data_IF_863908678203
#
_entry.id   IF_863908678203
#
_cell.length_a   1.000
_cell.length_b   1.000
_cell.length_c   1.000
_cell.angle_alpha   90.00
_cell.angle_beta   90.00
_cell.angle_gamma   90.00
#
_symmetry.space_group_name_H-M   'P 1'
#
loop_
_entity.id
_entity.type
_entity.pdbx_description
1 polymer ?
#
# COMPACT_ATOMS: atom_id res chain seq x y z
N UNK A 1 18.34 -13.82 -6.57
CA UNK A 1 16.88 -13.64 -6.08
C UNK A 1 16.13 -12.48 -6.95
N UNK A 2 14.94 -12.82 -7.57
CA UNK A 2 14.26 -12.21 -9.01
C UNK A 2 13.11 -11.54 -7.87
N UNK A 3 12.69 -11.83 -6.60
CA UNK A 3 11.30 -11.32 -5.87
C UNK A 3 11.79 -12.10 -4.67
N UNK A 4 10.87 -11.38 -3.56
CA UNK A 4 10.72 -11.56 -2.59
C UNK A 4 9.61 -12.37 -1.73
N UNK A 5 8.83 -12.60 -3.29
CA UNK A 5 7.29 -12.95 -2.79
C UNK A 5 7.42 -15.40 -2.76
N UNK A 6 6.94 -15.52 -1.70
CA UNK A 6 6.83 -16.95 -2.24
C UNK A 6 6.40 -17.38 -3.06
N UNK A 7 6.79 -18.41 -3.89
CA UNK A 7 6.84 -19.17 -4.98
C UNK A 7 4.82 -19.34 -5.19
N UNK A 8 3.77 -19.50 -4.05
CA UNK A 8 2.48 -19.65 -4.47
C UNK A 8 1.58 -17.87 -4.68
N UNK A 9 2.45 -17.26 -3.40
CA UNK A 9 1.92 -15.47 -4.39
C UNK A 9 2.43 -15.19 -5.12
N UNK A 10 4.16 -15.28 -5.16
CA UNK A 10 4.26 -14.89 -6.61
C UNK A 10 3.56 -15.44 -7.99
N UNK A 11 3.08 -16.64 -7.82
CA UNK A 11 2.53 -17.42 -8.74
C UNK A 11 0.58 -16.47 -9.05
N UNK A 12 0.37 -16.23 -8.08
CA UNK A 12 -0.87 -15.44 -7.53
C UNK A 12 -0.89 -14.27 -8.32
N UNK A 13 0.07 -13.63 -8.13
CA UNK A 13 0.33 -12.39 -8.29
C UNK A 13 0.47 -11.86 -10.04
N UNK A 14 1.42 -12.45 -10.30
CA UNK A 14 2.09 -12.57 -11.58
C UNK A 14 2.07 -13.18 -12.81
N UNK A 15 1.17 -14.74 -12.58
CA UNK A 15 0.79 -15.09 -13.40
C UNK A 15 -0.86 -15.49 -13.38
N UNK A 16 -1.68 -15.85 -12.34
CA UNK A 16 -2.78 -16.34 -12.28
C UNK A 16 -4.13 -15.32 -13.06
N UNK A 17 -4.84 -15.80 -14.02
CA UNK A 17 -5.39 -15.31 -14.65
C UNK A 17 -4.92 -14.86 -16.13
N UNK A 18 -3.65 -14.38 -16.24
CA UNK A 18 -3.18 -13.97 -17.03
C UNK A 18 -2.44 -14.82 -18.05
N UNK A 19 -2.77 -15.92 -17.49
CA UNK A 19 -2.50 -17.60 -18.62
C UNK A 19 -3.96 -17.46 -19.77
N UNK A 20 -4.80 -16.88 -18.94
CA UNK A 20 -5.63 -17.26 -19.66
C UNK A 20 -5.98 -15.82 -21.14
N UNK A 21 -6.26 -16.81 -22.65
CA UNK A 21 -6.23 -15.90 -23.94
C UNK A 21 -7.49 -15.52 -24.03
N UNK A 22 -8.63 -15.61 -22.74
CA UNK A 22 -10.04 -15.17 -23.06
C UNK A 22 -9.91 -13.29 -23.19
N UNK A 23 -10.37 -13.48 -24.37
CA UNK A 23 -10.42 -11.66 -24.77
C UNK A 23 -11.71 -11.59 -24.07
N UNK A 24 -11.93 -10.34 -23.32
CA UNK A 24 -12.79 -10.00 -22.46
C UNK A 24 -13.37 -8.39 -23.14
N UNK A 25 -14.45 -8.70 -23.61
CA UNK A 25 -14.98 -7.67 -24.64
C UNK A 25 -15.28 -6.04 -23.62
N UNK A 26 -13.93 -5.34 -23.70
CA UNK A 26 -14.53 -4.33 -22.83
C UNK A 26 -15.45 -3.05 -22.78
N UNK A 27 -16.39 -3.53 -23.51
CA UNK A 27 -17.76 -2.90 -24.02
C UNK A 27 -18.29 -3.49 -22.69
N UNK A 28 -18.63 -4.80 -22.53
CA UNK A 28 -19.36 -5.41 -21.34
C UNK A 28 -19.09 -5.17 -20.08
N UNK A 29 -17.55 -4.67 -19.73
CA UNK A 29 -17.34 -4.25 -18.63
C UNK A 29 -17.24 -2.70 -18.59
N UNK A 30 -17.26 -1.71 -19.51
CA UNK A 30 -17.69 -0.26 -19.31
C UNK A 30 -18.72 0.40 -20.42
N UNK A 31 -19.20 1.44 -20.42
CA UNK A 31 -19.78 2.13 -21.21
C UNK A 31 -19.44 3.02 -21.84
N UNK A 32 -19.61 3.68 -22.97
CA UNK A 32 -19.10 4.83 -23.62
C UNK A 32 -18.47 6.38 -22.49
N UNK A 33 -19.53 6.12 -21.71
CA UNK A 33 -19.96 7.16 -21.02
C UNK A 33 -18.64 6.45 -19.95
N UNK A 34 -18.19 5.83 -19.84
CA UNK A 34 -17.03 5.41 -18.28
C UNK A 34 -18.09 4.55 -17.09
N UNK A 35 -19.40 4.41 -17.73
CA UNK A 35 -19.54 4.22 -16.28
C UNK A 35 -19.67 2.29 -16.47
N UNK A 36 -19.24 1.64 -14.98
CA UNK A 36 -18.99 0.12 -15.24
C UNK A 36 -20.10 -0.18 -15.12
N UNK A 37 -20.12 -1.59 -15.36
CA UNK A 37 -21.23 -2.48 -15.92
C UNK A 37 -20.57 -3.46 -14.29
N UNK A 38 -21.16 -3.68 -13.28
CA UNK A 38 -20.61 -3.94 -11.56
C UNK A 38 -20.72 -5.67 -12.44
N UNK A 39 -21.85 -6.40 -13.44
CA UNK A 39 -22.23 -7.42 -13.23
C UNK A 39 -21.62 -7.90 -13.85
N UNK A 40 -20.82 -7.58 -14.89
CA UNK A 40 -19.59 -8.13 -15.60
C UNK A 40 -18.45 -8.54 -15.11
N UNK A 41 -18.14 -7.65 -13.90
CA UNK A 41 -17.14 -7.91 -12.95
C UNK A 41 -17.18 -9.17 -11.78
N UNK A 42 -18.71 -8.70 -11.08
CA UNK A 42 -18.88 -9.77 -10.06
C UNK A 42 -19.37 -11.23 -10.64
N UNK A 43 -20.01 -11.00 -11.65
CA UNK A 43 -20.07 -12.39 -12.30
C UNK A 43 -18.74 -13.76 -11.92
N UNK A 44 -17.64 -12.98 -12.64
CA UNK A 44 -16.41 -13.53 -12.05
C UNK A 44 -15.52 -14.18 -10.71
N UNK A 45 -16.03 -13.19 -9.82
CA UNK A 45 -16.22 -13.91 -8.37
C UNK A 45 -16.72 -15.25 -8.59
N UNK A 46 -15.99 -16.26 -7.39
CA UNK A 46 -16.27 -17.83 -7.16
C UNK A 46 -15.97 -17.85 -5.34
N UNK A 47 -17.16 -19.00 -5.52
CA UNK A 47 -17.07 -19.03 -3.70
C UNK A 47 -17.00 -20.95 -3.80
N UNK A 48 -16.70 -21.15 -2.50
CA UNK A 48 -16.15 -22.78 -2.16
C UNK A 48 -17.55 -23.41 -2.84
N UNK A 49 -17.99 -24.41 -3.15
CA UNK A 49 -18.62 -25.23 -3.35
C UNK A 49 -20.27 -25.11 -1.94
N UNK A 50 -19.79 -25.03 -0.42
CA UNK A 50 -20.69 -24.27 0.29
C UNK A 50 -21.47 -23.10 0.02
N UNK A 51 -21.10 -21.95 -1.07
CA UNK A 51 -21.18 -20.81 -0.79
C UNK A 51 -21.08 -19.71 -0.05
N UNK A 52 -20.51 -20.61 1.37
CA UNK A 52 -19.96 -19.58 2.32
C UNK A 52 -18.88 -18.35 2.71
N UNK A 53 -17.96 -18.90 1.78
CA UNK A 53 -16.25 -18.34 1.31
C UNK A 53 -16.04 -18.03 0.17
N UNK A 54 -15.22 -16.83 -0.20
CA UNK A 54 -14.90 -16.57 -1.32
C UNK A 54 -14.02 -17.89 -1.11
N UNK A 55 -13.69 -18.14 -2.88
CA UNK A 55 -12.78 -18.77 -3.65
C UNK A 55 -11.75 -18.22 -4.16
N UNK A 56 -10.81 -17.40 -3.50
CA UNK A 56 -9.62 -16.37 -3.71
C UNK A 56 -9.11 -16.99 -5.02
N UNK A 57 -8.44 -18.36 -5.39
CA UNK A 57 -7.72 -18.31 -6.30
C UNK A 57 -8.61 -18.36 -8.05
N UNK A 58 -9.57 -18.97 -7.87
CA UNK A 58 -10.41 -18.69 -9.13
C UNK A 58 -10.76 -17.60 -8.83
N UNK A 59 -11.70 -17.05 -8.17
CA UNK A 59 -11.91 -15.37 -8.45
C UNK A 59 -10.42 -14.56 -9.03
N UNK A 60 -9.08 -14.88 -8.67
CA UNK A 60 -8.24 -14.28 -8.83
C UNK A 60 -8.07 -15.03 -10.63
N UNK A 61 -8.37 -16.07 -10.99
CA UNK A 61 -7.85 -16.61 -12.24
C UNK A 61 -9.35 -16.24 -13.35
N UNK A 62 -10.49 -16.02 -12.42
CA UNK A 62 -11.51 -15.36 -13.92
C UNK A 62 -11.50 -14.29 -14.00
N UNK A 63 -11.10 -13.14 -12.84
CA UNK A 63 -10.47 -11.67 -13.02
C UNK A 63 -9.79 -11.12 -13.84
N UNK A 64 -8.45 -12.38 -13.63
CA UNK A 64 -7.29 -11.76 -14.80
C UNK A 64 -7.44 -11.50 -16.29
N UNK A 65 -8.28 -12.01 -16.96
CA UNK A 65 -8.99 -11.32 -18.28
C UNK A 65 -9.68 -10.31 -18.16
N UNK A 66 -10.60 -9.75 -17.10
CA UNK A 66 -11.29 -8.06 -17.08
C UNK A 66 -9.93 -7.34 -17.01
N UNK A 67 -8.99 -7.80 -16.22
CA UNK A 67 -7.89 -6.66 -15.39
C UNK A 67 -7.28 -6.26 -17.07
N UNK A 68 -6.85 -7.23 -17.48
CA UNK A 68 -6.41 -7.38 -19.05
C UNK A 68 -7.16 -6.29 -19.72
N UNK A 69 -8.06 -6.88 -20.27
CA UNK A 69 -9.38 -5.50 -21.00
C UNK A 69 -8.79 -4.24 -20.47
N UNK A 70 -9.58 -3.87 -18.87
CA UNK A 70 -9.14 -2.28 -18.40
C UNK A 70 -8.48 -1.80 -18.56
N UNK A 71 -6.87 -2.81 -18.24
CA UNK A 71 -5.97 -2.12 -18.80
C UNK A 71 -5.84 -1.58 -20.14
N UNK A 72 -5.57 -2.33 -21.27
CA UNK A 72 -5.79 -2.25 -22.59
C UNK A 72 -6.77 -0.36 -22.92
N UNK A 73 -8.00 -0.78 -22.24
CA UNK A 73 -8.63 0.10 -22.41
C UNK A 73 -8.21 1.92 -21.72
N UNK A 74 -7.47 1.34 -20.25
CA UNK A 74 -7.28 2.90 -19.48
C UNK A 74 -5.90 3.17 -20.80
N UNK A 75 -5.20 2.33 -21.17
CA UNK A 75 -3.78 2.65 -21.85
C UNK A 75 -4.08 3.20 -22.65
N UNK A 76 -5.11 2.65 -23.57
CA UNK A 76 -5.57 3.54 -24.90
C UNK A 76 -6.16 5.18 -24.52
N UNK A 77 -6.36 5.57 -23.43
CA UNK A 77 -6.73 6.94 -23.17
C UNK A 77 -5.37 7.77 -23.58
N UNK A 78 -6.23 8.91 -24.31
CA UNK A 78 -5.34 10.08 -23.78
C UNK A 78 -5.73 10.75 -22.05
N UNK A 79 -4.72 11.45 -21.58
CA UNK A 79 -5.04 12.20 -20.02
C UNK A 79 -6.64 12.93 -20.39
N UNK A 80 -6.50 13.88 -21.55
CA UNK A 80 -7.69 14.36 -22.11
C UNK A 80 -8.89 13.42 -21.73
N UNK A 81 -8.88 12.62 -22.32
CA UNK A 81 -10.19 11.32 -22.06
C UNK A 81 -10.22 10.86 -21.01
N UNK A 82 -9.49 10.31 -20.30
CA UNK A 82 -9.55 10.12 -18.94
C UNK A 82 -9.69 10.97 -18.15
N UNK A 83 -9.63 12.20 -18.55
CA UNK A 83 -10.07 13.05 -17.97
C UNK A 83 -11.46 13.44 -17.50
N UNK A 84 -12.35 13.73 -19.13
CA UNK A 84 -13.93 13.77 -19.01
C UNK A 84 -14.21 12.73 -18.68
N UNK A 85 -13.57 11.55 -18.95
CA UNK A 85 -14.82 10.13 -18.61
C UNK A 85 -14.76 9.76 -17.15
N UNK A 86 -13.27 9.74 -16.50
CA UNK A 86 -13.25 9.46 -15.35
C UNK A 86 -13.75 10.63 -14.19
N UNK A 87 -12.78 11.49 -14.38
CA UNK A 87 -12.61 12.46 -13.20
C UNK A 87 -13.75 12.83 -11.99
N UNK A 88 -14.75 13.04 -13.11
CA UNK A 88 -16.24 12.91 -12.42
C UNK A 88 -16.73 12.13 -11.20
N UNK A 89 -15.73 11.21 -11.25
CA UNK A 89 -16.48 9.91 -10.69
C UNK A 89 -15.54 9.97 -9.59
N UNK A 90 -14.75 10.44 -9.24
CA UNK A 90 -13.14 10.81 -8.38
C UNK A 90 -13.72 11.82 -7.04
N UNK A 91 -14.44 12.08 -7.04
CA UNK A 91 -15.13 13.36 -6.24
C UNK A 91 -15.44 12.69 -4.60
N UNK A 92 -15.43 11.56 -4.65
CA UNK A 92 -16.08 11.36 -3.18
C UNK A 92 -14.56 11.01 -2.38
N UNK A 93 -13.26 10.87 -2.86
CA UNK A 93 -12.51 10.55 -2.16
C UNK A 93 -11.33 11.54 -1.79
N UNK A 94 -11.73 12.74 -1.73
CA UNK A 94 -11.41 13.50 -1.15
C UNK A 94 -10.11 14.38 -1.96
N UNK A 95 -9.70 13.65 -2.73
CA UNK A 95 -7.92 14.04 -3.37
C UNK A 95 -8.49 13.56 -4.72
N UNK A 96 -9.05 13.87 -5.88
CA UNK A 96 -9.56 13.33 -6.84
C UNK A 96 -8.14 13.44 -8.06
N UNK A 97 -6.99 14.59 -7.73
CA UNK A 97 -5.85 14.43 -8.55
C UNK A 97 -5.44 13.66 -8.69
N UNK A 98 -5.13 12.96 -7.38
CA UNK A 98 -4.51 12.00 -7.52
C UNK A 98 -4.71 10.57 -8.85
N UNK A 99 -5.62 10.47 -9.05
CA UNK A 99 -6.06 9.48 -10.13
C UNK A 99 -5.36 10.38 -11.89
N UNK A 100 -4.92 11.47 -11.78
CA UNK A 100 -4.52 11.88 -13.13
C UNK A 100 -2.88 11.19 -12.91
N UNK A 101 -2.27 11.69 -11.54
CA UNK A 101 -1.23 11.19 -11.32
C UNK A 101 -0.77 9.88 -11.93
N UNK A 102 -1.75 8.81 -10.86
CA UNK A 102 -1.63 7.43 -11.41
C UNK A 102 -1.73 6.46 -12.83
N UNK A 103 -2.52 7.59 -13.53
CA UNK A 103 -2.41 7.72 -15.23
C UNK A 103 -0.96 7.83 -15.81
N UNK A 104 -0.58 9.17 -15.25
CA UNK A 104 0.79 9.73 -15.62
C UNK A 104 2.08 8.36 -15.40
N UNK A 105 2.08 7.95 -13.50
CA UNK A 105 2.27 6.73 -13.74
C UNK A 105 2.36 5.42 -14.38
N UNK A 106 1.11 4.76 -14.82
CA UNK A 106 0.48 3.44 -15.36
C UNK A 106 1.74 4.48 -16.85
N UNK A 107 1.27 5.03 -17.70
CA UNK A 107 2.49 5.46 -18.70
C UNK A 107 3.60 6.13 -18.71
N UNK A 108 4.05 6.21 -17.59
CA UNK A 108 5.63 6.09 -17.35
C UNK A 108 6.76 4.80 -17.41
N UNK A 109 7.80 5.30 -17.81
CA UNK A 109 8.68 4.00 -17.79
C UNK A 109 9.80 3.53 -16.24
N UNK A 110 9.56 4.13 -15.67
CA UNK A 110 10.06 4.20 -14.29
C UNK A 110 8.66 2.79 -13.41
N UNK A 111 10.27 2.12 -13.23
CA UNK A 111 10.17 0.82 -12.85
C UNK A 111 9.04 0.44 -11.60
N UNK A 112 8.99 1.55 -10.32
CA UNK A 112 8.30 1.38 -8.92
C UNK A 112 7.24 2.23 -9.73
N UNK A 113 6.90 3.09 -10.49
CA UNK A 113 5.97 4.03 -10.49
C UNK A 113 4.40 3.27 -10.45
N UNK A 114 4.34 2.26 -10.90
CA UNK A 114 2.78 1.18 -11.13
C UNK A 114 3.00 0.85 -9.70
N UNK A 115 3.71 0.43 -8.75
CA UNK A 115 3.64 -0.38 -7.20
C UNK A 115 3.66 1.08 -6.47
N UNK A 116 3.96 2.33 -6.52
CA UNK A 116 3.81 3.32 -6.22
C UNK A 116 2.32 4.20 -6.11
N UNK A 117 1.97 3.87 -7.83
CA UNK A 117 0.12 4.08 -7.83
C UNK A 117 -0.37 3.12 -6.85
N UNK A 118 -0.38 1.70 -6.89
CA UNK A 118 -1.13 0.77 -6.38
C UNK A 118 -1.10 1.15 -4.94
N UNK A 119 -0.12 1.71 -3.73
CA UNK A 119 -0.12 2.19 -2.63
C UNK A 119 -0.88 3.58 -2.44
N UNK A 120 -1.29 3.97 -3.56
CA UNK A 120 -1.03 5.08 -3.20
C UNK A 120 -3.43 5.20 -3.39
N UNK A 121 -3.93 4.31 -4.34
CA UNK A 121 -4.69 3.84 -4.65
C UNK A 121 -4.97 2.96 -3.28
N UNK A 122 -4.65 2.26 -2.82
CA UNK A 122 -4.92 1.34 -1.63
C UNK A 122 -5.35 1.94 -0.70
N UNK A 123 -4.65 3.39 -0.35
CA UNK A 123 -4.98 3.85 1.17
C UNK A 123 -5.70 4.81 1.01
N UNK A 124 -5.65 5.77 -0.02
CA UNK A 124 -7.15 6.35 -0.76
C UNK A 124 -7.97 5.82 -0.80
N UNK A 125 -8.12 4.34 -0.76
CA UNK A 125 -9.67 3.89 -1.07
C UNK A 125 -9.92 3.13 0.31
N UNK A 126 -9.21 2.82 1.22
CA UNK A 126 -9.28 2.95 3.06
C UNK A 126 -9.57 3.97 3.20
N UNK A 127 -9.23 4.74 3.09
CA UNK A 127 -9.89 6.36 3.34
C UNK A 127 -11.39 6.44 3.50
N UNK A 128 -11.54 6.66 1.90
CA UNK A 128 -12.62 6.54 1.17
C UNK A 128 -13.58 6.07 1.51
N UNK A 129 -13.61 4.34 2.33
CA UNK A 129 -14.69 3.84 2.36
C UNK A 129 -14.79 3.91 3.96
N UNK A 130 -13.59 4.52 4.89
CA UNK A 130 -14.11 4.09 6.02
C UNK A 130 -14.99 5.82 6.26
N UNK A 131 -15.18 6.53 5.42
CA UNK A 131 -15.89 8.06 5.37
C UNK A 131 -17.25 7.15 4.83
N UNK A 132 -17.32 6.51 3.75
CA UNK A 132 -18.56 5.34 3.49
C UNK A 132 -19.42 4.65 4.52
N UNK A 133 -18.44 4.23 4.60
CA UNK A 133 -18.56 3.25 6.67
C UNK A 133 -19.59 4.03 7.50
N UNK A 134 -19.01 5.11 7.80
CA UNK A 134 -19.76 6.08 8.61
C UNK A 134 -20.94 6.78 8.27
N UNK A 135 -21.43 6.25 7.17
CA UNK A 135 -23.03 6.91 6.51
C UNK A 135 -24.07 5.91 7.21
N UNK A 136 -23.68 4.77 7.84
CA UNK A 136 -24.63 3.63 8.52
C UNK A 136 -23.76 2.89 9.63
N UNK A 137 -22.48 3.04 9.89
CA UNK A 137 -22.13 2.49 11.01
C UNK A 137 -21.42 3.85 11.60
N UNK A 138 -21.44 3.42 13.15
CA UNK A 138 -20.83 4.23 14.06
C UNK A 138 -19.28 4.37 14.60
N UNK A 139 -18.33 3.49 14.20
CA UNK A 139 -17.06 3.72 14.45
C UNK A 139 -16.47 2.68 13.41
N UNK A 140 -15.83 3.38 12.75
CA UNK A 140 -14.91 2.65 11.46
C UNK A 140 -13.87 1.99 12.30
N UNK A 141 -14.10 0.22 11.37
CA UNK A 141 -13.01 -0.80 11.66
C UNK A 141 -11.98 -0.16 10.97
N UNK A 142 -10.37 -0.18 12.27
CA UNK A 142 -9.19 -0.01 12.42
C UNK A 142 -8.49 -1.00 11.44
N UNK A 143 -8.75 -2.24 11.00
CA UNK A 143 -8.50 -2.74 9.88
C UNK A 143 -9.13 -3.22 8.43
N UNK A 144 -8.45 -2.67 7.12
CA UNK A 144 -8.81 -2.27 6.31
C UNK A 144 -9.68 -4.15 6.06
N UNK A 145 -9.20 -5.04 6.89
CA UNK A 145 -10.06 -5.98 6.00
C UNK A 145 -11.22 -6.79 6.98
N UNK A 146 -11.32 -6.18 7.89
CA UNK A 146 -12.58 -6.12 8.56
C UNK A 146 -13.46 -4.85 8.29
N UNK A 147 -12.99 -3.87 7.62
CA UNK A 147 -13.93 -2.71 6.85
C UNK A 147 -14.32 -3.26 5.65
N UNK A 148 -13.80 -4.05 4.52
CA UNK A 148 -14.24 -4.91 4.02
C UNK A 148 -14.97 -6.18 3.55
N UNK A 149 -15.32 -6.26 4.96
CA UNK A 149 -15.90 -7.23 5.21
C UNK A 149 -17.49 -6.93 6.24
N UNK A 150 -17.56 -5.39 6.53
CA UNK A 150 -18.51 -4.70 7.27
C UNK A 150 -19.91 -5.23 6.21
N UNK A 151 -20.73 -5.35 7.15
CA UNK A 151 -22.08 -5.15 6.24
C UNK A 151 -22.44 -4.07 5.91
N UNK A 152 -22.27 -2.84 6.43
CA UNK A 152 -22.13 -1.22 6.49
C UNK A 152 -21.85 -0.87 4.80
N UNK A 153 -20.70 -1.45 4.54
CA UNK A 153 -20.21 -1.48 3.17
C UNK A 153 -20.95 -1.98 2.31
N UNK A 154 -21.29 -3.27 2.59
CA UNK A 154 -22.15 -4.00 1.63
C UNK A 154 -23.52 -3.54 1.25
N UNK A 155 -24.31 -2.69 2.18
CA UNK A 155 -25.43 -2.26 2.51
C UNK A 155 -25.16 -1.14 1.14
N UNK A 156 -24.33 -0.50 0.89
CA UNK A 156 -24.19 0.53 -0.34
C UNK A 156 -23.99 0.09 -1.53
N UNK A 157 -22.84 -0.55 -1.24
CA UNK A 157 -22.01 -1.13 -2.62
C UNK A 157 -22.73 -2.19 -3.12
N UNK A 158 -23.02 -3.65 -2.19
CA UNK A 158 -23.23 -4.68 -2.56
C UNK A 158 -22.03 -5.70 -2.09
N UNK A 159 -22.88 -7.09 -1.77
CA UNK A 159 -22.27 -8.20 -1.20
C UNK A 159 -20.34 -8.21 -1.97
N UNK A 160 -21.60 -8.29 -3.58
CA UNK A 160 -20.36 -8.95 -4.55
C UNK A 160 -19.19 -7.84 -4.90
N UNK A 161 -19.49 -6.60 -4.86
CA UNK A 161 -18.94 -5.58 -5.28
C UNK A 161 -17.75 -5.62 -4.01
N UNK A 162 -17.93 -5.76 -2.89
CA UNK A 162 -16.99 -6.06 -1.84
C UNK A 162 -16.31 -7.36 -1.56
N UNK A 163 -16.88 -7.82 -2.16
CA UNK A 163 -15.76 -8.82 -2.77
C UNK A 163 -14.83 -8.92 -3.50
N UNK A 164 -15.00 -8.44 -4.46
CA UNK A 164 -13.69 -7.88 -5.58
C UNK A 164 -13.18 -7.59 -4.75
N UNK A 165 -13.30 -5.83 -4.27
CA UNK A 165 -12.33 -5.23 -3.68
C UNK A 165 -11.51 -6.28 -1.83
N UNK A 166 -11.88 -7.40 -1.70
CA UNK A 166 -11.52 -8.33 -0.92
C UNK A 166 -10.40 -9.19 -1.57
N UNK A 167 -10.36 -9.22 -2.83
CA UNK A 167 -9.71 -10.25 -3.68
C UNK A 167 -8.50 -9.71 -4.12
N UNK A 168 -8.77 -8.13 -4.29
CA UNK A 168 -7.76 -7.18 -5.10
C UNK A 168 -6.54 -6.87 -3.70
N UNK A 169 -7.36 -6.35 -2.31
CA UNK A 169 -6.06 -5.75 -1.39
C UNK A 169 -7.16 -5.94 0.34
N UNK A 170 -8.17 -6.83 0.30
CA UNK A 170 -8.16 -7.48 1.66
C UNK A 170 -7.57 -8.90 2.65
N UNK A 171 -7.78 -9.84 1.88
CA UNK A 171 -7.53 -10.74 2.72
C UNK A 171 -6.15 -11.32 2.20
N UNK A 172 -5.33 -12.13 2.86
CA UNK A 172 -3.88 -12.86 2.38
C UNK A 172 -4.25 -13.85 1.39
N UNK A 173 -5.11 -14.48 1.69
CA UNK A 173 -5.91 -15.53 0.74
C UNK A 173 -6.16 -15.05 -0.92
N UNK A 174 -5.96 -13.65 -0.77
CA UNK A 174 -6.46 -12.90 -2.13
C UNK A 174 -4.99 -12.76 -2.77
N UNK A 175 -5.04 -11.30 -3.77
CA UNK A 175 -4.00 -11.00 -4.25
C UNK A 175 -2.96 -10.19 -2.98
N UNK A 176 -4.00 -9.19 -1.93
CA UNK A 176 -3.17 -8.90 -0.64
C UNK A 176 -2.51 -7.79 -1.36
N UNK A 177 -2.56 -6.76 -2.32
CA UNK A 177 -1.49 -5.85 -2.78
C UNK A 177 -1.39 -4.72 -1.80
N UNK A 178 -2.09 -4.49 -0.66
CA UNK A 178 -1.96 -3.31 -0.04
C UNK A 178 -0.76 -4.27 1.10
N UNK A 179 -1.14 -5.31 1.63
CA UNK A 179 0.27 -5.48 2.54
C UNK A 179 1.11 -5.90 1.74
N UNK A 180 1.18 -6.60 0.83
CA UNK A 180 2.23 -7.03 -0.23
C UNK A 180 3.38 -5.67 -0.38
N UNK A 181 2.48 -4.48 -0.67
CA UNK A 181 3.12 -3.69 -1.30
C UNK A 181 3.95 -2.75 -0.12
N UNK A 182 3.40 -2.15 0.87
CA UNK A 182 3.09 -1.61 1.62
C UNK A 182 3.98 -1.74 2.99
N UNK A 183 3.91 -3.39 2.98
CA UNK A 183 5.29 -4.35 3.48
C UNK A 183 6.43 -4.25 3.18
N UNK A 184 7.27 -3.79 1.94
CA UNK A 184 8.02 -4.31 0.65
C UNK A 184 8.55 -5.69 0.82
N UNK A 185 7.24 -6.26 0.01
CA UNK A 185 7.60 -7.80 -0.07
C UNK A 185 7.76 -7.80 -1.75
N UNK A 186 6.51 -7.17 -2.42
CA UNK A 186 7.05 -6.71 -3.81
C UNK A 186 7.89 -6.00 -4.19
N UNK A 187 8.78 -6.69 -5.18
CA UNK A 187 9.59 -5.43 -6.29
C UNK A 187 8.52 -5.01 -7.20
N UNK A 188 9.32 -3.97 -7.96
CA UNK A 188 8.71 -3.36 -9.12
C UNK A 188 8.11 -3.92 -10.19
N UNK A 189 8.86 -5.43 -10.28
CA UNK A 189 8.66 -6.24 -11.03
C UNK A 189 7.64 -7.60 -10.62
N UNK A 190 7.03 -7.28 -10.20
CA UNK A 190 6.33 -8.41 -9.31
C UNK A 190 4.34 -7.91 -8.98
N UNK A 191 4.45 -6.82 -9.63
CA UNK A 191 3.11 -6.13 -9.62
C UNK A 191 2.76 -5.63 -11.20
N UNK A 192 1.69 -6.10 -11.94
CA UNK A 192 1.34 -5.99 -13.06
C UNK A 192 0.94 -4.80 -12.84
N UNK A 193 0.87 -3.64 -14.19
CA UNK A 193 0.12 -2.19 -14.37
C UNK A 193 -1.23 -2.93 -14.25
N UNK A 194 -1.88 -3.88 -14.99
CA UNK A 194 -3.69 -4.36 -14.69
C UNK A 194 -4.03 -4.23 -13.85
N UNK A 195 -3.43 -4.28 -12.67
CA UNK A 195 -4.19 -4.32 -11.43
C UNK A 195 -4.55 -2.63 -10.95
N UNK A 196 -3.00 -2.20 -11.42
CA UNK A 196 -3.64 -0.78 -10.77
C UNK A 196 -4.62 -0.17 -11.76
N UNK A 197 -4.50 -0.22 -12.48
CA UNK A 197 -5.83 -0.12 -14.24
C UNK A 197 -7.41 -0.43 -13.57
N UNK A 198 -7.38 -1.65 -13.01
CA UNK A 198 -8.38 -1.63 -12.64
C UNK A 198 -9.10 -1.49 -11.20
N UNK A 199 -7.75 -0.98 -10.48
CA UNK A 199 -8.14 -0.03 -9.57
C UNK A 199 -8.28 1.07 -9.51
N UNK A 200 -8.60 1.71 -10.69
CA UNK A 200 -8.52 3.02 -11.02
C UNK A 200 -10.21 3.12 -11.41
N UNK A 201 -10.62 2.04 -12.08
CA UNK A 201 -11.58 1.58 -12.61
C UNK A 201 -12.79 1.44 -11.80
N UNK A 202 -12.56 0.37 -10.91
CA UNK A 202 -13.02 -0.28 -10.14
C UNK A 202 -13.12 1.41 -8.76
N UNK A 203 -12.37 2.14 -8.26
CA UNK A 203 -12.80 3.41 -7.50
C UNK A 203 -13.85 4.27 -8.10
N UNK A 204 -13.67 4.87 -9.60
CA UNK A 204 -14.39 5.42 -10.32
C UNK A 204 -15.81 4.67 -10.00
N UNK A 205 -15.73 3.15 -10.92
CA UNK A 205 -17.03 2.37 -10.40
C UNK A 205 -17.93 2.52 -8.91
N UNK A 206 -17.13 2.64 -7.69
CA UNK A 206 -18.09 2.52 -6.52
C UNK A 206 -18.50 4.28 -6.36
N UNK A 207 -17.80 4.90 -6.89
CA UNK A 207 -18.72 6.35 -6.62
C UNK A 207 -19.94 6.39 -7.33
N UNK A 208 -20.27 5.86 -8.60
CA UNK A 208 -21.50 5.44 -9.52
C UNK A 208 -22.39 4.49 -8.22
N UNK A 209 -22.19 3.57 -7.93
CA UNK A 209 -22.93 3.14 -6.72
C UNK A 209 -23.60 3.88 -5.28
N UNK A 210 -22.51 4.63 -5.19
CA UNK A 210 -22.46 5.63 -4.23
C UNK A 210 -23.50 6.54 -4.36
N UNK A 211 -23.44 7.18 -5.86
CA UNK A 211 -24.67 8.45 -5.67
C UNK A 211 -25.87 7.58 -6.06
N UNK A 212 -25.65 6.65 -6.45
CA UNK A 212 -27.18 5.80 -6.57
C UNK A 212 -27.45 5.62 -4.51
N UNK A 213 -26.61 5.46 -3.88
CA UNK A 213 -27.41 5.26 -2.74
C UNK A 213 -27.40 6.66 -1.98
N UNK A 214 -26.88 7.65 -1.84
CA UNK A 214 -26.97 8.85 -1.65
C UNK A 214 -28.14 9.72 -1.85
N UNK A 215 -28.72 9.38 -3.37
CA UNK A 215 -29.91 9.77 -3.63
C UNK A 215 -31.25 9.16 -3.38
N UNK A 216 -30.94 7.52 -3.10
CA UNK A 216 -32.05 6.93 -2.28
C UNK A 216 -32.38 7.56 -0.84
N UNK A 217 -31.13 7.61 -0.30
CA UNK A 217 -31.37 7.65 1.33
C UNK A 217 -31.24 9.16 1.81
N UNK A 218 -31.31 10.30 1.15
CA UNK A 218 -30.99 11.43 1.35
C UNK A 218 -30.05 12.32 1.97
N UNK A 219 -29.04 11.38 2.41
CA UNK A 219 -27.78 11.33 3.11
C UNK A 219 -26.92 12.38 2.47
N UNK A 220 -25.83 12.58 3.22
CA UNK A 220 -24.70 13.53 2.98
C UNK A 220 -23.23 12.57 3.25
N UNK A 221 -22.07 12.60 2.17
CA UNK A 221 -20.82 12.21 2.40
C UNK A 221 -20.35 12.98 3.50
N UNK A 222 -19.89 13.02 4.38
CA UNK A 222 -18.54 14.08 4.98
C UNK A 222 -17.58 12.97 5.15
N UNK A 223 -16.76 13.42 5.02
CA UNK A 223 -15.01 13.00 5.00
C UNK A 223 -14.77 13.05 6.40
N UNK A 224 -14.18 12.45 7.08
CA UNK A 224 -13.13 12.27 8.28
C UNK A 224 -12.00 13.06 8.05
N UNK A 225 -11.86 14.29 9.12
CA UNK A 225 -10.47 14.82 9.08
C UNK A 225 -9.28 14.43 8.71
N UNK A 226 -8.34 14.69 8.04
CA UNK A 226 -7.00 13.77 8.78
C UNK A 226 -6.74 14.12 9.86
N UNK A 227 -5.39 13.13 10.27
CA UNK A 227 -5.04 13.03 11.59
C UNK A 227 -4.11 14.25 11.68
N UNK A 228 -3.89 15.18 12.46
CA UNK A 228 -2.80 16.31 12.26
C UNK A 228 -2.02 15.85 13.24
N UNK A 229 -0.33 15.90 13.19
CA UNK A 229 0.47 14.99 14.05
C UNK A 229 1.23 16.62 14.49
N UNK A 230 0.08 17.09 15.71
CA UNK A 230 0.07 18.45 16.17
C UNK A 230 1.66 18.46 17.36
N UNK A 231 2.53 17.42 17.62
CA UNK A 231 4.00 17.40 17.83
C UNK A 231 4.61 17.30 16.90
N UNK A 232 4.39 17.67 15.39
CA UNK A 232 5.70 17.83 14.36
C UNK A 232 5.56 19.35 13.71
N UNK A 233 4.80 20.07 14.37
CA UNK A 233 4.69 21.57 13.62
C UNK A 233 6.06 22.08 13.59
N UNK A 234 6.84 21.91 13.45
CA UNK A 234 8.30 22.40 13.34
C UNK A 234 9.44 21.09 12.51
N UNK A 235 8.57 20.38 11.76
CA UNK A 235 9.21 19.23 10.78
C UNK A 235 8.29 19.60 9.53
N UNK A 236 8.45 20.33 8.91
CA UNK A 236 7.87 20.84 7.67
C UNK A 236 8.81 20.67 6.63
N UNK A 237 10.03 20.44 6.84
CA UNK A 237 11.27 19.98 5.35
C UNK A 237 12.14 18.91 6.30
N UNK A 238 12.48 18.04 5.86
CA UNK A 238 13.06 16.96 6.64
C UNK A 238 15.04 18.17 6.74
N UNK A 239 15.20 18.66 7.72
CA UNK A 239 16.54 19.52 8.03
C UNK A 239 17.46 19.10 7.69
N UNK A 240 17.90 17.91 8.39
CA UNK A 240 19.07 16.83 8.43
C UNK A 240 19.41 15.85 7.07
N UNK A 241 18.38 16.05 6.23
CA UNK A 241 18.87 15.72 4.51
C UNK A 241 19.13 16.49 3.89
N UNK A 242 20.87 16.61 4.12
CA UNK A 242 21.23 17.55 2.94
C UNK A 242 21.82 16.96 1.50
N UNK A 243 21.97 17.43 0.88
CA UNK A 243 22.80 16.52 -0.51
C UNK A 243 23.59 16.27 -0.18
N UNK A 244 24.67 16.68 0.34
CA UNK A 244 25.45 15.40 0.92
C UNK A 244 25.08 14.11 1.20
N UNK A 245 23.90 14.02 2.00
CA UNK A 245 23.46 12.90 2.40
C UNK A 245 22.61 12.17 1.27
N UNK A 246 22.36 12.42 0.82
CA UNK A 246 21.25 12.25 -0.27
C UNK A 246 22.61 11.34 -1.65
N UNK A 247 23.66 12.06 -1.62
CA UNK A 247 24.67 11.44 -2.58
C UNK A 247 25.42 10.47 -1.65
N UNK A 248 25.45 10.47 -0.28
CA UNK A 248 25.85 9.01 0.52
C UNK A 248 25.26 8.29 0.11
N UNK A 249 23.57 8.62 0.34
CA UNK A 249 22.86 7.12 0.21
C UNK A 249 22.71 6.42 -0.98
N UNK A 250 23.24 7.05 -2.29
CA UNK A 250 23.39 6.87 -3.74
C UNK A 250 24.39 5.51 -3.89
N UNK A 251 25.91 6.35 -3.09
CA UNK A 251 26.71 5.62 -2.51
C UNK A 251 26.38 4.30 -1.51
N UNK A 252 25.52 4.37 -1.09
CA UNK A 252 25.10 3.17 -0.14
C UNK A 252 24.50 2.36 -1.09
N UNK A 253 23.46 2.78 -1.97
CA UNK A 253 22.60 2.12 -2.77
C UNK A 253 23.77 0.80 -3.92
N UNK A 254 24.84 1.34 -4.07
CA UNK A 254 25.46 0.49 -5.00
C UNK A 254 26.37 -0.02 -4.00
N UNK A 255 26.76 -0.12 -2.80
CA UNK A 255 27.87 -1.23 -1.85
C UNK A 255 27.20 -1.86 -0.64
N UNK A 256 25.81 -1.40 -0.28
CA UNK A 256 25.42 -1.84 1.16
C UNK A 256 24.70 -3.20 0.75
N UNK A 257 24.71 -4.26 1.69
CA UNK A 257 24.26 -5.83 2.10
C UNK A 257 22.66 -5.84 2.55
N UNK A 258 22.83 -4.04 2.85
CA UNK A 258 21.11 -3.94 3.62
C UNK A 258 20.08 -3.97 2.16
N UNK A 259 20.62 -3.42 1.36
CA UNK A 259 19.58 -3.28 0.13
C UNK A 259 19.39 -4.46 -0.95
N UNK A 260 18.54 -4.95 -1.12
CA UNK A 260 18.06 -5.89 -1.89
C UNK A 260 18.27 -4.98 -3.15
N UNK A 261 18.73 -6.00 -3.89
CA UNK A 261 19.10 -5.37 -6.08
C UNK A 261 18.36 -5.14 -6.75
N UNK A 262 16.80 -6.16 -5.95
CA UNK A 262 15.45 -6.12 -7.21
C UNK A 262 15.16 -5.12 -6.65
N UNK A 263 14.93 -4.27 -5.32
CA UNK A 263 14.14 -3.47 -4.91
C UNK A 263 15.19 -1.90 -5.20
N UNK A 264 16.24 -1.99 -5.85
CA UNK A 264 16.87 -0.62 -6.44
C UNK A 264 15.86 -0.03 -6.58
N UNK A 265 15.17 0.27 -7.83
CA UNK A 265 14.41 1.18 -8.25
C UNK A 265 12.98 2.04 -7.14
N UNK A 266 12.97 1.08 -6.27
CA UNK A 266 12.40 2.09 -5.47
C UNK A 266 12.98 3.08 -4.53
N UNK A 267 14.31 2.82 -4.39
CA UNK A 267 15.14 3.63 -3.87
C UNK A 267 15.82 4.56 -4.61
N UNK A 268 15.56 4.53 -6.21
CA UNK A 268 16.00 5.74 -7.16
C UNK A 268 14.79 6.38 -7.53
N UNK A 269 13.71 6.09 -7.12
CA UNK A 269 12.65 6.69 -7.40
C UNK A 269 12.12 7.39 -5.80
N UNK A 270 12.58 6.93 -4.47
CA UNK A 270 12.51 7.82 -3.45
C UNK A 270 13.33 8.96 -3.54
N UNK A 271 14.82 8.66 -3.90
CA UNK A 271 15.35 9.92 -4.34
C UNK A 271 15.01 10.87 -5.32
N UNK A 272 15.01 10.32 -5.98
CA UNK A 272 13.70 11.08 -7.11
C UNK A 272 12.62 12.15 -6.63
N UNK A 273 11.66 11.51 -5.98
CA UNK A 273 10.96 12.24 -5.32
C UNK A 273 10.79 13.31 -4.36
N UNK A 274 12.10 12.52 -3.59
CA UNK A 274 12.52 13.92 -2.27
C UNK A 274 13.20 15.33 -3.34
N UNK A 275 14.32 15.05 -4.69
CA UNK A 275 14.35 16.00 -4.98
C UNK A 275 13.37 16.96 -5.94
N UNK A 276 12.26 16.42 -5.96
CA UNK A 276 11.15 17.25 -6.89
C UNK A 276 10.43 17.46 -5.84
N UNK A 277 10.72 17.42 -4.25
CA UNK A 277 9.99 17.82 -3.42
C UNK A 277 8.77 17.31 -2.30
N UNK A 278 8.51 15.95 -3.49
CA UNK A 278 7.41 15.03 -3.44
C UNK A 278 7.59 14.10 -1.95
N UNK A 279 7.58 15.08 -0.86
CA UNK A 279 7.96 13.91 0.33
C UNK A 279 6.44 12.70 1.04
N UNK A 280 5.56 13.57 0.62
CA UNK A 280 4.53 12.09 1.03
C UNK A 280 5.09 10.70 -0.44
N UNK A 281 5.49 10.57 -1.58
CA UNK A 281 5.93 9.59 -2.22
C UNK A 281 7.15 8.98 -1.81
N UNK A 282 7.97 9.97 -1.25
CA UNK A 282 8.86 9.93 -1.08
C UNK A 282 9.06 8.48 0.29
N UNK A 283 8.23 8.80 1.27
CA UNK A 283 8.29 8.55 2.23
C UNK A 283 7.20 7.39 2.40
N UNK A 284 6.50 7.30 1.79
CA UNK A 284 5.66 5.95 1.48
C UNK A 284 6.71 4.87 0.60
N UNK A 285 7.42 5.01 -0.40
CA UNK A 285 8.51 4.40 -1.06
C UNK A 285 9.71 4.09 0.13
N UNK A 286 9.85 5.09 1.13
CA UNK A 286 11.49 4.97 2.41
C UNK A 286 10.81 4.21 2.74
N UNK A 287 9.94 3.83 3.84
CA UNK A 287 9.12 3.44 4.81
C UNK A 287 9.01 1.89 4.86
N UNK A 288 8.39 1.15 2.94
CA UNK A 288 8.13 -0.17 2.61
C UNK A 288 9.69 -0.58 2.60
N UNK A 289 10.85 0.48 2.11
CA UNK A 289 11.98 -0.27 1.97
C UNK A 289 12.96 -0.47 3.14
N UNK A 290 12.58 0.09 4.25
CA UNK A 290 12.86 -0.14 5.88
C UNK A 290 12.90 -1.19 5.96
N UNK A 291 11.63 -1.26 5.81
CA UNK A 291 10.75 -2.41 6.36
C UNK A 291 11.64 -3.69 5.71
N UNK A 292 11.51 -3.91 4.30
CA UNK A 292 12.10 -5.02 3.71
C UNK A 292 13.62 -5.37 4.03
N UNK A 293 14.46 -3.85 4.05
CA UNK A 293 16.23 -4.20 4.82
C UNK A 293 16.37 -4.79 6.05
N UNK A 294 15.63 -4.03 7.04
CA UNK A 294 15.67 -4.84 8.45
C UNK A 294 14.93 -6.18 8.14
N UNK A 295 13.96 -6.69 7.53
CA UNK A 295 13.34 -8.14 7.75
C UNK A 295 14.94 -9.03 6.82
N UNK A 296 15.43 -7.83 6.21
CA UNK A 296 17.16 -8.99 5.25
C UNK A 296 17.86 -9.22 6.63
N UNK A 297 18.29 -8.27 7.45
CA UNK A 297 18.83 -7.80 8.96
C UNK A 297 18.02 -9.12 9.78
N UNK A 298 17.48 -9.17 9.93
CA UNK A 298 16.82 -10.00 10.90
C UNK A 298 16.62 -11.30 10.96
N UNK A 299 16.17 -11.58 9.52
CA UNK A 299 16.63 -12.95 8.98
C UNK A 299 17.94 -13.68 8.79
N UNK A 300 19.19 -13.20 9.05
CA UNK A 300 20.54 -12.97 8.65
C UNK A 300 20.49 -13.31 10.13
N UNK A 301 20.64 -12.45 11.01
CA UNK A 301 21.02 -11.92 12.78
C UNK A 301 20.46 -12.93 13.26
N UNK A 302 19.19 -13.73 13.40
CA UNK A 302 18.40 -15.09 13.93
C UNK A 302 18.43 -16.14 12.83
N UNK A 303 19.35 -16.58 12.16
CA UNK A 303 19.77 -17.54 11.12
C UNK A 303 18.30 -17.87 10.35
N UNK A 304 17.36 -17.37 10.54
CA UNK A 304 15.98 -17.71 10.04
C UNK A 304 15.71 -17.19 8.67
N UNK A 305 16.41 -17.81 7.79
CA UNK A 305 16.55 -17.40 6.49
C UNK A 305 15.09 -17.40 5.54
N UNK A 306 14.54 -18.18 6.15
CA UNK A 306 12.66 -18.63 5.35
C UNK A 306 11.71 -17.36 5.74
N UNK A 307 12.23 -16.75 6.63
CA UNK A 307 11.73 -15.19 6.85
C UNK A 307 11.76 -14.48 6.24
N UNK A 308 12.72 -14.42 5.45
CA UNK A 308 12.70 -13.66 4.10
C UNK A 308 11.74 -13.39 3.22
N UNK A 309 11.21 -14.38 2.99
CA UNK A 309 10.09 -15.09 2.22
C UNK A 309 8.72 -15.06 2.79
N UNK A 310 8.68 -14.34 3.45
CA UNK A 310 6.96 -14.65 4.53
C UNK A 310 5.81 -13.78 3.79
N UNK A 311 5.93 -13.37 2.61
CA UNK A 311 4.59 -13.40 1.98
C UNK A 311 4.22 -14.82 1.74
N UNK A 312 3.25 -15.45 2.84
CA UNK A 312 2.81 -16.25 2.30
C UNK A 312 1.11 -16.42 2.67
N UNK A 313 0.33 -16.73 1.88
CA UNK A 313 -1.31 -16.67 2.50
C UNK A 313 -2.08 -17.59 3.72
N UNK A 314 -0.86 -18.23 4.38
CA UNK A 314 -1.38 -18.66 5.14
C UNK A 314 -0.21 -18.27 6.85
N UNK A 315 0.62 -18.08 6.81
CA UNK A 315 1.28 -17.78 8.02
C UNK A 315 1.66 -15.66 7.72
N UNK A 316 2.10 -15.62 8.82
CA UNK A 316 1.92 -14.38 9.35
C UNK A 316 2.79 -13.48 8.71
N UNK A 317 2.98 -12.36 7.72
CA UNK A 317 4.00 -11.42 7.39
C UNK A 317 5.09 -11.12 8.66
N UNK A 318 5.92 -11.06 8.44
CA UNK A 318 7.69 -10.86 8.90
C UNK A 318 7.39 -9.31 8.83
N UNK A 319 6.62 -8.11 9.76
CA UNK A 319 6.50 -6.72 9.67
C UNK A 319 7.17 -6.28 10.72
N UNK A 320 7.52 -4.60 10.97
CA UNK A 320 8.37 -4.30 12.03
C UNK A 320 7.85 -5.14 13.32
N UNK A 321 6.37 -5.48 13.50
CA UNK A 321 6.37 -5.33 15.05
C UNK A 321 7.35 -7.09 15.73
N UNK A 322 7.23 -7.57 14.19
CA UNK A 322 8.27 -9.18 14.46
C UNK A 322 9.64 -8.62 14.51
N UNK A 323 9.84 -7.98 13.59
CA UNK A 323 11.30 -7.36 13.45
C UNK A 323 11.81 -6.95 14.53
N UNK A 324 11.14 -5.50 15.26
CA UNK A 324 11.26 -5.30 16.29
C UNK A 324 10.86 -5.74 17.83
N UNK A 325 10.57 -7.05 17.72
CA UNK A 325 9.69 -7.83 19.09
C UNK A 325 11.15 -8.23 19.76
N UNK A 326 11.26 -8.04 20.93
CA UNK A 326 12.22 -8.62 22.21
C UNK A 326 12.41 -10.06 22.08
N UNK A 327 11.95 -10.85 21.55
CA UNK A 327 12.09 -12.25 22.09
C UNK A 327 10.98 -12.69 20.51
N UNK A 328 11.44 -13.99 19.70
CA UNK A 328 11.23 -14.58 18.78
C UNK A 328 10.26 -15.28 19.01
N UNK A 329 9.26 -15.63 17.65
CA UNK A 329 7.92 -16.48 18.24
C UNK A 329 8.19 -17.99 19.07
N UNK A 330 9.51 -18.68 19.54
CA UNK A 330 10.25 -19.96 19.76
C UNK A 330 10.67 -19.63 21.44
N UNK A 331 10.27 -18.10 22.34
CA UNK A 331 10.69 -17.61 23.17
C UNK A 331 12.38 -17.37 22.93
N UNK A 332 13.04 -17.58 21.89
CA UNK A 332 14.26 -16.89 21.99
C UNK A 332 14.69 -15.20 21.94
N UNK A 333 16.01 -15.05 22.19
CA UNK A 333 15.72 -13.76 21.76
C UNK A 333 16.25 -13.24 20.74
N UNK A 334 15.39 -12.05 20.80
CA UNK A 334 15.75 -11.14 18.85
C UNK A 334 16.99 -10.70 19.19
N UNK A 335 18.02 -11.14 17.90
CA UNK A 335 19.42 -10.86 17.85
C UNK A 335 19.51 -9.32 17.18
N UNK A 336 18.43 -8.77 16.93
CA UNK A 336 18.40 -7.66 15.97
C UNK A 336 18.82 -6.75 16.79
N UNK A 337 17.86 -5.86 17.99
CA UNK A 337 18.40 -4.65 18.85
C UNK A 337 19.90 -5.18 19.20
N UNK A 338 20.73 -6.14 19.20
CA UNK A 338 21.70 -6.25 19.69
C UNK A 338 23.06 -5.98 18.98
N UNK A 339 22.67 -6.78 17.49
CA UNK A 339 23.43 -6.28 15.94
C UNK A 339 23.10 -4.76 15.67
N UNK A 340 22.31 -4.03 15.50
CA UNK A 340 22.05 -2.93 15.95
C UNK A 340 22.94 -1.81 16.44
N UNK A 341 23.27 -2.14 17.63
CA UNK A 341 23.76 -1.58 19.25
C UNK A 341 22.59 -0.68 20.00
N UNK A 342 22.83 -0.43 20.82
CA UNK A 342 21.94 0.50 22.12
C UNK A 342 21.50 1.55 21.40
N UNK A 343 22.69 2.63 20.85
CA UNK A 343 21.98 3.72 20.34
C UNK A 343 21.47 3.88 19.25
N UNK A 344 20.94 2.38 18.04
CA UNK A 344 19.79 2.61 16.97
C UNK A 344 18.64 2.12 18.06
N UNK A 345 18.74 2.05 19.13
CA UNK A 345 17.38 1.72 20.12
C UNK A 345 16.46 3.10 20.82
N UNK A 346 18.18 3.46 21.51
CA UNK A 346 17.99 4.83 22.29
C UNK A 346 18.72 5.38 22.31
N UNK A 347 18.54 6.57 22.04
CA UNK A 347 19.40 8.20 21.90
C UNK A 347 20.84 8.18 21.08
N UNK A 348 20.81 8.97 20.74
CA UNK A 348 21.99 9.39 19.38
C UNK A 348 23.26 9.86 19.56
N UNK A 349 23.92 9.67 19.55
CA UNK A 349 25.51 10.15 18.66
C UNK A 349 25.97 8.54 18.73
N UNK A 350 27.13 9.22 17.32
CA UNK A 350 27.91 8.70 16.34
C UNK A 350 27.69 7.45 15.15
N UNK A 351 28.39 7.94 14.29
CA UNK A 351 28.56 6.91 13.03
C UNK A 351 29.75 6.40 12.57
N UNK A 352 29.15 5.13 12.87
CA UNK A 352 29.74 3.80 12.24
C UNK A 352 28.85 2.98 11.28
N UNK A 353 27.79 2.57 11.16
CA UNK A 353 27.06 2.55 10.53
C UNK A 353 26.29 2.20 9.56
N UNK A 354 25.97 2.13 8.44
CA UNK A 354 25.31 2.11 7.17
C UNK A 354 24.08 2.05 7.16
N UNK A 355 23.44 1.62 8.43
CA UNK A 355 22.15 1.25 8.64
C UNK A 355 21.74 2.64 9.89
N UNK A 356 22.63 3.33 10.12
CA UNK A 356 22.79 4.02 10.84
C UNK A 356 22.42 5.24 9.98
N UNK A 357 23.02 5.36 8.71
CA UNK A 357 22.71 6.84 8.01
C UNK A 357 21.38 6.55 7.63
N UNK A 358 20.34 5.45 7.03
CA UNK A 358 19.11 5.13 6.83
C UNK A 358 17.89 5.29 7.72
N UNK A 359 18.97 4.75 8.76
CA UNK A 359 17.93 4.88 10.59
C UNK A 359 17.78 5.96 10.35
N UNK A 360 19.12 7.00 10.75
CA UNK A 360 18.99 8.86 10.98
C UNK A 360 18.56 9.72 10.15
N UNK A 361 18.43 8.92 8.47
CA UNK A 361 17.47 9.48 7.87
C UNK A 361 16.32 9.66 8.16
N UNK A 362 15.73 8.41 8.46
CA UNK A 362 14.20 8.56 8.81
C UNK A 362 13.97 9.03 10.09
N UNK A 363 15.15 8.09 11.04
CA UNK A 363 14.94 9.30 12.19
C UNK A 363 15.49 10.71 12.86
N UNK A 364 15.68 11.18 11.73
CA UNK A 364 16.09 13.03 11.32
C UNK A 364 15.21 13.47 10.60
N UNK A 365 13.92 12.70 9.85
CA UNK A 365 12.66 13.30 9.70
C UNK A 365 11.98 12.62 10.87
N UNK A 366 11.65 12.15 11.21
CA UNK A 366 11.08 12.13 12.52
C UNK A 366 11.58 12.83 14.51
N UNK A 367 12.52 13.10 14.35
CA UNK A 367 13.20 14.11 15.48
C UNK A 367 14.24 15.35 15.57
N UNK A 368 13.17 16.54 14.97
CA UNK A 368 13.58 17.76 15.25
C UNK A 368 13.44 17.73 16.73
N UNK A 369 14.58 18.30 17.69
CA UNK A 369 14.46 18.54 18.80
C UNK A 369 14.90 19.66 19.21
N UNK A 370 15.40 20.08 20.72
CA UNK A 370 15.93 19.23 22.00
C UNK A 370 15.41 19.14 23.09
N UNK A 371 16.23 18.12 23.79
CA UNK A 371 16.18 17.80 25.22
C UNK A 371 14.71 17.77 26.67
N UNK A 372 14.23 17.53 27.60
CA UNK A 372 15.10 16.81 28.55
C UNK A 372 14.25 15.77 29.28
N UNK A 373 14.05 15.47 30.66
CA UNK A 373 14.33 13.74 31.25
C UNK A 373 13.05 13.06 31.14
N UNK A 374 14.02 11.75 31.01
CA UNK A 374 12.91 10.72 30.95
C UNK A 374 12.65 10.40 32.97
N UNK A 375 11.34 10.89 33.61
CA UNK A 375 10.88 10.47 34.70
C UNK A 375 9.83 9.08 34.43
N UNK A 376 10.01 7.58 35.07
CA UNK A 376 9.06 6.95 35.01
C UNK A 376 7.88 7.53 34.99
N UNK A 377 6.60 7.04 34.49
CA UNK A 377 5.59 6.45 34.40
C UNK A 377 4.87 5.71 33.38
N UNK A 378 3.91 4.80 33.67
CA UNK A 378 2.68 4.12 33.06
C UNK A 378 3.07 4.14 31.33
N UNK A 379 3.32 2.44 31.42
CA UNK A 379 2.64 1.74 30.33
C UNK A 379 0.92 2.45 29.85
N UNK A 380 0.90 2.53 28.54
CA UNK A 380 -0.16 1.78 27.77
C UNK A 380 -0.35 2.13 26.74
N UNK A 381 -1.00 1.25 25.47
CA UNK A 381 -0.95 1.11 24.33
C UNK A 381 -0.69 2.46 23.27
N UNK A 382 0.47 1.68 22.42
CA UNK A 382 0.71 2.10 21.06
C UNK A 382 1.68 0.92 20.21
N UNK A 383 0.62 -0.06 19.99
CA UNK A 383 1.03 -1.19 20.00
C UNK A 383 0.49 -1.54 18.55
N UNK A 384 -0.14 -0.83 17.62
CA UNK A 384 -0.36 -0.81 16.09
C UNK A 384 -0.91 0.42 15.49
N UNK A 385 0.33 0.70 14.81
CA UNK A 385 0.49 2.31 13.85
C UNK A 385 0.36 1.59 12.44
N UNK A 386 -0.86 1.84 12.17
CA UNK A 386 -0.71 1.80 10.58
C UNK A 386 -0.40 2.78 9.71
N UNK A 387 0.76 1.95 9.31
CA UNK A 387 1.33 3.31 8.32
C UNK A 387 0.60 3.79 7.42
N UNK A 388 -0.45 3.13 6.69
CA UNK A 388 -1.32 4.07 5.45
C UNK A 388 -2.11 5.26 6.16
N UNK A 389 -2.77 5.03 7.36
CA UNK A 389 -3.46 6.67 7.80
C UNK A 389 -2.31 7.24 8.35
N UNK A 390 -1.27 6.91 8.66
CA UNK A 390 -0.01 8.00 9.14
C UNK A 390 0.36 9.00 7.73
N UNK A 391 0.29 8.27 6.52
CA UNK A 391 1.26 8.79 5.47
C UNK A 391 -0.39 9.73 4.73
N UNK A 392 -1.76 9.63 4.87
CA UNK A 392 -3.14 10.53 3.95
C UNK A 392 -2.47 12.00 4.91
N UNK A 393 -1.58 12.14 6.08
CA UNK A 393 -1.80 13.09 6.67
C UNK A 393 -0.45 14.00 6.33
N UNK A 394 0.06 13.30 4.98
CA UNK A 394 1.05 14.50 4.43
C UNK A 394 0.84 14.95 3.00
N UNK A 395 -0.31 14.51 2.88
CA UNK A 395 -1.04 14.90 1.35
C UNK A 395 -1.63 16.22 0.99
N UNK A 396 -1.92 16.92 2.43
CA UNK A 396 -2.58 18.37 2.34
C UNK A 396 -1.39 19.05 2.48
N UNK A 397 0.20 18.80 2.43
CA UNK A 397 0.81 19.84 3.21
C UNK A 397 1.57 20.15 1.34
N UNK A 398 0.72 20.64 0.43
CA UNK A 398 0.82 21.24 -0.89
C UNK A 398 -0.35 22.53 -1.13
#
# INVERSE_FOLDING_TARGET
>A
MTTCLSPLVHDLICNLGFELKEICDINSIVTQNGEVRWKAITDRVRYEELGRSLDYRRSVQQLGPVCEAIHLHISALTRAQFEIQYSPWYQWTTYPELFLEILDALQSSQPAAVSLGVMKLASCLERALGDVFLLVGKECPFLLRDLLASAELAQVFGHAVMDILKVFIGSPCGLNLRNVLWHGFASPQDIPPKYCSAMLLLTAGLDQLLKSYLHHTKVTLAHRPFVTLTNLEDVIVFPGVTYEVLSALETVMTKSNFLLKIMLPYWEMAVSKFKSHRFADYTMLLLSQLEAGLRRLFAAVNKCPDRLLTAESTILYTTFDEILAKHMSDGSMNQLPCFLGEPAMVKPMYPQSRVFLVMNIICGVLRSRPAWPVTDTTRSDCSHFCASECLMIWLPSF
#
